data_IF_439626322607
#
_entry.id   IF_439626322607
#
_cell.length_a   1.000
_cell.length_b   1.000
_cell.length_c   1.000
_cell.angle_alpha   90.00
_cell.angle_beta   90.00
_cell.angle_gamma   90.00
#
_symmetry.space_group_name_H-M   'P 1'
#
loop_
_entity.id
_entity.type
_entity.pdbx_description
1 polymer ?
#
# COMPACT_ATOMS: atom_id res chain seq x y z
N UNK A 1 -61.26 -3.64 -10.66
CA UNK A 1 -59.80 -2.88 -10.60
C UNK A 1 -59.28 -3.08 -9.77
N UNK A 2 -57.88 -4.05 -9.43
CA UNK A 2 -57.12 -3.92 -8.32
C UNK A 2 -56.02 -2.97 -9.07
N UNK A 3 -55.69 -2.15 -8.58
CA UNK A 3 -54.85 -1.12 -8.85
C UNK A 3 -53.10 -1.65 -8.05
N UNK A 4 -52.31 -2.33 -8.76
CA UNK A 4 -51.11 -2.51 -8.77
C UNK A 4 -50.13 -1.66 -8.31
N UNK A 5 -50.08 -1.21 -7.24
CA UNK A 5 -48.72 -0.47 -6.64
C UNK A 5 -47.25 -1.08 -6.97
N UNK A 6 -46.97 0.42 -7.93
CA UNK A 6 -45.41 -0.20 -8.57
C UNK A 6 -44.76 0.18 -6.93
N UNK A 7 -44.23 -0.90 -6.43
CA UNK A 7 -42.94 -0.92 -5.70
C UNK A 7 -41.64 -0.99 -6.28
N UNK A 8 -41.30 0.69 -6.88
CA UNK A 8 -40.19 1.26 -7.34
C UNK A 8 -39.02 0.96 -6.10
N UNK A 9 -38.00 -0.64 -6.26
CA UNK A 9 -37.33 -0.73 -5.27
C UNK A 9 -36.30 0.41 -5.15
N UNK A 10 -36.50 1.35 -3.78
CA UNK A 10 -35.53 2.00 -3.76
C UNK A 10 -33.99 1.60 -3.92
N UNK A 11 -32.53 1.96 -4.55
CA UNK A 11 -31.77 1.69 -4.31
C UNK A 11 -31.02 1.15 -3.08
N UNK A 12 -30.74 0.33 -2.78
CA UNK A 12 -30.47 -0.17 -1.28
C UNK A 12 -29.22 0.86 -1.42
N UNK A 13 -29.43 1.48 -0.10
CA UNK A 13 -28.81 2.73 0.35
C UNK A 13 -27.42 1.98 0.75
N UNK A 14 -26.37 1.98 0.05
CA UNK A 14 -24.83 1.36 0.36
C UNK A 14 -24.17 2.23 1.57
N UNK A 15 -24.22 0.75 2.76
CA UNK A 15 -24.24 1.16 4.04
C UNK A 15 -22.43 2.14 3.71
N UNK A 16 -22.67 3.21 4.85
CA UNK A 16 -20.81 3.34 4.77
C UNK A 16 -20.09 3.07 5.70
N UNK A 17 -20.17 1.89 5.92
CA UNK A 17 -19.16 0.95 6.44
C UNK A 17 -18.70 -0.42 5.59
N UNK A 18 -17.61 -0.56 5.78
CA UNK A 18 -17.07 -1.92 4.96
C UNK A 18 -17.80 -2.89 5.89
N UNK A 19 -17.82 -4.07 4.63
CA UNK A 19 -18.65 -5.80 5.60
C UNK A 19 -16.97 -6.24 5.48
N UNK A 20 -17.09 -7.37 5.56
CA UNK A 20 -15.87 -8.65 5.71
C UNK A 20 -15.04 -8.50 4.33
N UNK A 21 -15.98 -8.40 3.27
CA UNK A 21 -15.45 -8.79 1.59
C UNK A 21 -13.95 -7.56 1.75
N UNK A 22 -14.67 -6.24 2.42
CA UNK A 22 -14.23 -4.99 1.94
C UNK A 22 -12.42 -5.14 2.87
N UNK A 23 -12.57 -5.73 4.02
CA UNK A 23 -11.26 -5.78 4.95
C UNK A 23 -10.55 -6.82 4.14
N UNK A 24 -10.89 -7.94 3.71
CA UNK A 24 -10.08 -9.20 2.84
C UNK A 24 -9.42 -8.63 1.58
N UNK A 25 -10.66 -7.68 0.84
CA UNK A 25 -9.60 -7.69 -0.60
C UNK A 25 -9.07 -6.29 0.16
N UNK A 26 -8.63 -5.22 0.65
CA UNK A 26 -7.73 -4.56 1.17
C UNK A 26 -6.39 -4.84 1.67
N UNK A 27 -6.74 -6.00 2.50
CA UNK A 27 -4.85 -7.07 2.55
C UNK A 27 -4.65 -7.64 1.81
N UNK A 28 -5.65 -8.54 0.98
CA UNK A 28 -5.10 -9.21 -0.34
C UNK A 28 -4.85 -8.32 -1.67
N UNK A 29 -5.59 -6.98 -1.94
CA UNK A 29 -4.73 -6.20 -2.71
C UNK A 29 -3.55 -5.00 -2.32
N UNK A 30 -3.26 -5.07 -0.83
CA UNK A 30 -1.94 -4.63 -0.69
C UNK A 30 -0.76 -5.98 -0.88
N UNK A 31 -1.41 -7.29 0.17
CA UNK A 31 -0.31 -8.15 -0.50
C UNK A 31 -0.29 -8.86 -2.00
N UNK A 32 -1.16 -8.73 -2.96
CA UNK A 32 -0.62 -8.83 -3.84
C UNK A 32 0.74 -7.48 -4.60
N UNK A 33 0.06 -6.70 -3.88
CA UNK A 33 1.16 -5.23 -4.53
C UNK A 33 2.20 -5.54 -4.05
N UNK A 34 2.79 -5.53 -2.44
CA UNK A 34 3.92 -6.80 -2.28
C UNK A 34 4.51 -7.40 -2.64
N UNK A 35 3.92 -8.60 -2.77
CA UNK A 35 4.68 -9.00 -3.69
C UNK A 35 5.04 -8.99 -4.95
N UNK A 36 4.24 -8.50 -6.04
CA UNK A 36 4.89 -7.34 -7.03
C UNK A 36 6.28 -6.56 -6.82
N UNK A 37 6.13 -5.60 -6.09
CA UNK A 37 6.97 -4.90 -5.69
C UNK A 37 8.31 -5.37 -4.92
N UNK A 38 8.67 -6.44 -4.57
CA UNK A 38 9.60 -7.27 -3.96
C UNK A 38 9.89 -7.90 -5.32
N UNK A 39 9.55 -8.65 -5.73
CA UNK A 39 10.29 -9.31 -7.47
C UNK A 39 10.31 -8.22 -8.21
N UNK A 40 9.61 -7.29 -8.52
CA UNK A 40 9.62 -6.04 -9.11
C UNK A 40 11.03 -5.03 -9.17
N UNK A 41 11.54 -5.10 -7.47
CA UNK A 41 12.45 -4.30 -7.43
C UNK A 41 13.28 -4.42 -8.35
N UNK A 42 13.99 -5.41 -8.85
CA UNK A 42 15.22 -5.83 -9.77
C UNK A 42 15.13 -4.92 -11.13
N UNK A 43 14.08 -4.04 -11.48
CA UNK A 43 13.61 -3.41 -12.77
C UNK A 43 13.98 -2.46 -12.50
N UNK A 44 14.10 -1.61 -11.11
CA UNK A 44 13.84 -0.08 -10.62
C UNK A 44 15.22 0.47 -11.21
N UNK A 45 16.53 -0.83 -11.14
CA UNK A 45 17.46 -0.16 -11.60
C UNK A 45 17.96 0.50 -12.87
N UNK A 46 16.76 0.35 -13.25
CA UNK A 46 16.72 1.01 -15.04
C UNK A 46 16.23 1.94 -14.82
N UNK A 47 15.56 2.51 -14.06
CA UNK A 47 15.70 4.37 -13.50
C UNK A 47 16.67 5.10 -13.03
N UNK A 48 17.40 4.65 -12.32
CA UNK A 48 18.91 4.47 -12.04
C UNK A 48 20.38 4.52 -12.65
N UNK A 49 19.81 4.02 -14.22
CA UNK A 49 21.32 3.39 -15.17
C UNK A 49 22.53 3.94 -15.09
N UNK A 50 22.26 5.22 -15.16
CA UNK A 50 23.58 6.25 -14.87
C UNK A 50 24.25 6.07 -13.88
N UNK A 51 23.43 5.84 -12.93
CA UNK A 51 24.37 6.41 -10.98
C UNK A 51 24.73 4.77 -11.03
N UNK A 52 24.12 3.93 -11.64
CA UNK A 52 24.27 2.67 -11.56
C UNK A 52 26.10 1.96 -12.00
N UNK A 53 25.71 2.42 -13.26
CA UNK A 53 26.91 2.09 -14.06
C UNK A 53 28.27 3.04 -13.10
N UNK A 54 28.46 4.23 -12.68
CA UNK A 54 29.51 4.66 -11.60
C UNK A 54 29.43 4.50 -10.11
N UNK A 55 28.31 4.09 -9.40
CA UNK A 55 28.13 3.51 -7.91
C UNK A 55 27.33 3.13 -7.68
N UNK A 56 27.28 1.47 -7.29
CA UNK A 56 26.31 0.52 -7.30
C UNK A 56 25.53 0.70 -6.07
N UNK A 57 25.96 1.09 -4.74
CA UNK A 57 25.82 1.28 -4.15
C UNK A 57 24.87 2.26 -3.61
N UNK A 58 25.28 3.45 -4.17
CA UNK A 58 24.63 4.89 -4.21
C UNK A 58 23.17 4.67 -5.17
N UNK A 59 23.45 4.07 -6.18
CA UNK A 59 22.28 3.34 -7.13
C UNK A 59 21.35 2.57 -6.09
N UNK A 60 21.82 2.07 -5.36
CA UNK A 60 20.42 0.97 -4.42
C UNK A 60 20.48 1.95 -3.81
N UNK A 61 20.89 2.55 -2.84
CA UNK A 61 20.41 3.96 -2.06
C UNK A 61 19.26 4.65 -2.68
N UNK A 62 19.48 5.38 -3.94
CA UNK A 62 18.51 5.98 -4.67
C UNK A 62 17.46 4.96 -4.84
N UNK A 63 17.45 3.46 -5.16
CA UNK A 63 16.18 3.05 -5.45
C UNK A 63 15.60 2.80 -4.44
N UNK A 64 16.13 2.43 -3.05
CA UNK A 64 15.71 2.06 -1.84
C UNK A 64 14.34 3.65 -1.05
N UNK A 65 15.71 4.73 -1.71
CA UNK A 65 15.05 5.61 -0.92
C UNK A 65 14.09 6.89 -1.68
N UNK A 66 14.00 6.63 -2.67
CA UNK A 66 13.46 7.36 -3.69
C UNK A 66 12.27 6.93 -4.90
N UNK A 67 12.96 5.84 -5.60
CA UNK A 67 12.28 4.92 -6.44
C UNK A 67 11.25 3.79 -6.07
N UNK A 68 11.48 3.63 -4.88
CA UNK A 68 10.64 2.70 -3.94
C UNK A 68 9.37 3.01 -3.66
N UNK A 69 9.68 4.32 -2.81
CA UNK A 69 8.62 4.78 -2.47
C UNK A 69 7.58 5.57 -3.09
N UNK A 70 8.12 6.02 -4.31
CA UNK A 70 7.27 6.75 -5.37
C UNK A 70 6.69 5.58 -6.12
N UNK A 71 6.73 4.77 -6.57
CA UNK A 71 6.49 2.98 -7.39
C UNK A 71 5.17 2.39 -5.94
N UNK A 72 5.94 2.45 -4.89
CA UNK A 72 4.83 1.37 -4.00
C UNK A 72 3.95 2.25 -3.16
N UNK A 73 3.62 3.92 -2.83
CA UNK A 73 3.03 3.99 -2.43
C UNK A 73 1.27 3.96 -3.16
N UNK A 74 1.70 4.68 -4.24
CA UNK A 74 0.53 4.72 -5.03
C UNK A 74 -0.06 3.64 -5.38
N UNK A 75 0.96 2.68 -5.88
CA UNK A 75 0.64 0.94 -5.98
C UNK A 75 -0.38 1.12 -4.69
N UNK A 76 0.03 1.06 -3.58
CA UNK A 76 -0.61 -0.47 -2.54
C UNK A 76 -2.31 0.71 -2.42
N UNK A 77 -2.46 1.81 -3.26
CA UNK A 77 -3.39 2.89 -2.95
C UNK A 77 -4.63 2.42 -3.95
N UNK A 78 -3.97 1.70 -5.28
CA UNK A 78 -4.89 1.50 -6.40
C UNK A 78 -5.99 0.53 -6.29
N UNK A 79 -5.83 -0.34 -5.40
CA UNK A 79 -6.57 -1.43 -5.42
C UNK A 79 -8.04 -0.73 -4.22
N UNK A 80 -7.33 -0.05 -3.43
CA UNK A 80 -8.57 0.73 -2.73
C UNK A 80 -9.53 1.68 -3.49
N UNK A 81 -8.93 2.34 -4.30
CA UNK A 81 -9.23 3.39 -5.53
C UNK A 81 -9.95 2.24 -6.49
N UNK A 82 -9.86 1.47 -7.06
CA UNK A 82 -10.88 0.34 -8.19
C UNK A 82 -11.36 0.02 -7.20
N UNK A 83 -11.32 -0.57 -5.65
CA UNK A 83 -13.05 -0.99 -5.28
C UNK A 83 -13.72 0.40 -4.64
N UNK A 84 -13.08 1.59 -4.48
CA UNK A 84 -13.83 2.58 -4.43
C UNK A 84 -15.10 2.60 -5.83
N UNK A 85 -14.39 2.65 -6.43
CA UNK A 85 -14.80 3.27 -8.23
C UNK A 85 -16.28 1.77 -7.90
N UNK A 86 -15.45 0.81 -8.47
CA UNK A 86 -16.00 -0.39 -8.89
C UNK A 86 -17.12 -0.73 -8.25
N UNK A 87 -18.04 -0.38 -6.91
CA UNK A 87 -18.80 -0.63 -6.35
C UNK A 87 -19.46 0.56 -5.44
N UNK A 88 -18.95 1.68 -6.22
CA UNK A 88 -19.30 3.43 -5.56
C UNK A 88 -19.52 3.71 -4.82
N UNK A 89 -18.62 3.25 -3.58
CA UNK A 89 -18.53 2.86 -2.53
C UNK A 89 -18.47 4.40 -1.53
N UNK A 90 -19.02 4.86 -0.59
CA UNK A 90 -19.15 6.36 -0.20
C UNK A 90 -19.17 5.88 1.54
N UNK A 91 -17.51 5.64 1.79
CA UNK A 91 -17.55 5.50 2.94
C UNK A 91 -16.92 6.50 3.90
N UNK A 92 -17.11 6.60 5.32
CA UNK A 92 -16.67 7.20 5.99
C UNK A 92 -15.04 7.58 5.98
N UNK A 93 -14.41 8.90 6.12
CA UNK A 93 -12.76 8.54 6.33
C UNK A 93 -12.10 7.24 7.45
N UNK A 94 -12.62 7.37 8.10
CA UNK A 94 -12.06 6.40 9.22
C UNK A 94 -11.99 4.99 8.79
N UNK A 95 -13.42 4.91 7.90
CA UNK A 95 -12.96 3.09 7.03
C UNK A 95 -12.38 3.58 6.22
N UNK A 96 -11.98 4.36 5.66
CA UNK A 96 -10.90 4.60 4.43
C UNK A 96 -9.28 4.18 5.12
N UNK A 97 -9.37 5.08 5.98
CA UNK A 97 -8.18 4.82 6.94
C UNK A 97 -7.93 3.43 7.49
N UNK A 98 -8.67 2.74 8.02
CA UNK A 98 -8.91 1.51 8.22
C UNK A 98 -8.46 0.68 7.21
N UNK A 99 -9.17 0.36 5.80
CA UNK A 99 -9.27 0.30 4.73
C UNK A 99 -7.30 0.18 4.44
N UNK A 100 -6.70 1.41 4.19
CA UNK A 100 -5.12 1.77 3.66
C UNK A 100 -4.52 0.82 4.71
N UNK A 101 -4.49 1.16 6.29
CA UNK A 101 -3.93 0.18 7.15
C UNK A 101 -3.97 -1.01 6.98
N UNK A 102 -5.03 -1.87 6.30
CA UNK A 102 -4.71 -3.12 6.17
C UNK A 102 -4.43 -3.74 4.50
N UNK A 103 -3.74 -2.65 3.87
CA UNK A 103 -3.69 -2.57 2.63
C UNK A 103 -2.34 -2.73 2.89
N UNK A 104 -1.59 -2.27 3.44
CA UNK A 104 -0.16 -1.58 4.05
C UNK A 104 0.68 -2.78 4.72
N UNK A 105 -0.88 -3.11 5.84
CA UNK A 105 0.14 -4.73 6.44
C UNK A 105 -0.15 -5.64 5.46
N UNK A 106 -1.08 -5.99 4.55
CA UNK A 106 -0.79 -6.98 3.45
C UNK A 106 0.65 -7.23 2.62
N UNK A 107 0.48 -5.56 2.82
CA UNK A 107 2.00 -5.54 1.44
C UNK A 107 2.80 -5.53 2.18
N UNK A 108 3.31 -5.29 3.91
CA UNK A 108 4.49 -5.25 4.25
C UNK A 108 4.94 -6.95 4.83
N UNK A 109 3.15 -7.72 4.96
CA UNK A 109 3.56 -8.88 5.06
C UNK A 109 4.31 -10.01 3.89
N UNK A 110 3.61 -9.51 2.94
CA UNK A 110 4.29 -10.56 1.34
C UNK A 110 5.57 -10.26 1.10
N UNK A 111 5.57 -8.60 1.50
CA UNK A 111 7.11 -8.13 0.72
C UNK A 111 7.81 -8.95 1.81
N UNK A 112 7.70 -9.15 2.89
CA UNK A 112 8.73 -9.18 3.85
C UNK A 112 8.70 -10.68 3.74
N UNK A 113 8.12 -11.72 3.13
CA UNK A 113 8.14 -13.27 2.87
C UNK A 113 9.05 -13.06 1.84
N UNK A 114 8.74 -12.84 0.91
CA UNK A 114 9.41 -12.69 -0.56
C UNK A 114 10.92 -12.05 -0.31
N UNK A 115 11.59 -11.67 0.71
CA UNK A 115 12.76 -11.21 1.34
C UNK A 115 13.56 -12.29 2.09
N UNK A 116 12.46 -13.02 2.82
CA UNK A 116 12.83 -13.91 3.81
C UNK A 116 13.31 -15.15 2.75
N UNK A 117 12.88 -15.71 2.12
CA UNK A 117 12.61 -16.19 0.76
C UNK A 117 14.23 -16.13 0.13
N UNK A 118 14.27 -14.73 -0.36
CA UNK A 118 15.95 -14.50 -1.01
C UNK A 118 16.69 -14.61 -0.09
N UNK A 119 17.20 -14.79 0.87
CA UNK A 119 18.14 -15.35 1.89
C UNK A 119 17.98 -16.86 1.93
N UNK A 120 17.25 -17.55 2.03
CA UNK A 120 16.77 -18.92 2.63
C UNK A 120 18.24 -20.20 2.05
N UNK A 121 18.74 -20.06 0.72
CA UNK A 121 19.85 -20.15 0.66
C UNK A 121 21.06 -20.39 2.04
N UNK A 122 21.21 -19.17 2.50
CA UNK A 122 22.16 -18.94 3.59
C UNK A 122 21.61 -19.74 4.95
N UNK A 123 20.66 -20.64 4.68
CA UNK A 123 19.66 -21.30 6.24
C UNK A 123 18.20 -20.79 6.44
N UNK A 124 17.61 -21.59 7.29
CA UNK A 124 16.47 -20.82 7.94
C UNK A 124 16.51 -20.07 8.76
N UNK A 125 17.86 -20.29 9.40
CA UNK A 125 17.98 -19.34 10.77
C UNK A 125 17.97 -17.61 9.96
N UNK A 126 18.97 -17.87 8.81
CA UNK A 126 19.13 -16.35 8.29
C UNK A 126 17.56 -15.67 8.21
N UNK A 127 16.81 -16.68 7.20
CA UNK A 127 15.66 -16.35 6.55
C UNK A 127 15.21 -15.57 7.88
N UNK A 128 14.45 -16.75 8.76
CA UNK A 128 13.79 -16.63 9.80
C UNK A 128 13.61 -15.32 10.47
N UNK A 129 15.33 -14.66 10.86
CA UNK A 129 15.57 -13.31 11.75
C UNK A 129 15.36 -12.37 10.62
N UNK A 130 16.19 -12.06 9.24
CA UNK A 130 15.27 -11.50 8.61
C UNK A 130 13.47 -10.85 8.35
N UNK A 131 12.85 -11.90 8.41
CA UNK A 131 11.72 -11.86 8.38
C UNK A 131 11.01 -11.77 9.52
N UNK A 132 11.56 -11.91 10.66
CA UNK A 132 11.35 -11.18 11.94
C UNK A 132 11.45 -9.87 12.27
N UNK A 133 12.87 -9.25 11.94
CA UNK A 133 13.53 -7.69 11.73
C UNK A 133 12.70 -7.04 11.09
N UNK A 134 12.52 -7.21 9.60
CA UNK A 134 11.77 -6.52 8.72
C UNK A 134 10.23 -6.75 9.27
N UNK A 135 9.63 -8.47 10.10
CA UNK A 135 8.07 -8.09 10.37
C UNK A 135 7.96 -6.67 11.55
N UNK A 136 9.30 -6.64 12.03
CA UNK A 136 8.89 -5.64 13.92
C UNK A 136 9.40 -4.13 12.93
N UNK A 137 9.98 -3.96 12.03
CA UNK A 137 10.41 -2.79 11.41
C UNK A 137 9.62 -2.12 10.32
N UNK A 138 9.64 -2.86 9.22
CA UNK A 138 9.11 -2.42 7.88
C UNK A 138 7.70 -2.99 7.62
N UNK A 139 7.45 -3.88 8.44
CA UNK A 139 5.35 -3.83 8.22
C UNK A 139 4.73 -2.95 8.73
N UNK A 140 5.06 -2.61 10.25
CA UNK A 140 4.53 -0.98 10.63
C UNK A 140 4.72 0.16 10.21
N UNK A 141 5.77 0.19 8.84
CA UNK A 141 6.46 0.88 8.27
C UNK A 141 4.87 1.31 7.28
N UNK A 142 4.47 0.22 6.53
CA UNK A 142 4.09 0.00 5.65
C UNK A 142 2.35 0.34 5.76
N UNK A 143 2.30 -0.37 6.93
CA UNK A 143 0.74 -0.13 8.05
C UNK A 143 0.72 1.54 7.92
N UNK A 144 1.28 2.50 8.57
CA UNK A 144 1.63 3.61 8.63
C UNK A 144 1.11 4.75 7.24
N UNK A 145 2.34 4.10 6.12
CA UNK A 145 2.24 5.19 5.34
C UNK A 145 0.73 4.75 4.04
N UNK A 146 0.75 3.35 4.15
CA UNK A 146 -1.10 3.45 3.87
C UNK A 146 -1.86 3.59 4.63
N UNK A 147 -1.90 3.83 5.86
CA UNK A 147 -3.10 4.38 6.48
C UNK A 147 -3.19 6.15 5.99
N UNK A 148 -1.75 6.76 6.18
CA UNK A 148 -2.13 8.33 5.61
C UNK A 148 -3.11 8.51 4.26
N UNK A 149 -2.56 7.43 3.74
CA UNK A 149 -2.87 7.29 2.26
C UNK A 149 -4.82 7.38 1.98
N UNK A 150 -4.70 6.07 2.78
CA UNK A 150 -5.98 5.82 3.25
C UNK A 150 -7.12 6.54 3.47
N UNK A 151 -6.38 7.63 4.67
CA UNK A 151 -7.05 8.80 5.17
C UNK A 151 -7.21 9.96 4.14
N UNK A 152 -6.36 10.02 3.12
CA UNK A 152 -6.38 11.13 2.08
C UNK A 152 -7.35 11.02 1.33
N UNK A 153 -7.48 9.58 1.00
CA UNK A 153 -8.74 8.78 -0.13
C UNK A 153 -10.22 9.01 0.65
N UNK A 154 -10.37 9.27 2.15
CA UNK A 154 -11.20 9.45 2.16
C UNK A 154 -11.84 10.93 2.43
N UNK A 155 -10.59 12.02 2.21
CA UNK A 155 -10.76 13.23 2.37
C UNK A 155 -11.27 13.52 1.04
N UNK A 156 -10.60 13.02 0.20
CA UNK A 156 -10.34 13.17 -1.21
C UNK A 156 -12.36 13.05 -1.80
N UNK A 157 -12.38 11.80 -0.92
CA UNK A 157 -13.95 11.60 -1.54
C UNK A 157 -15.15 12.50 -0.91
N UNK A 158 -14.88 12.70 0.55
CA UNK A 158 -15.64 13.85 1.31
C UNK A 158 -15.89 15.18 0.85
N UNK A 159 -14.69 15.35 0.29
CA UNK A 159 -14.76 17.22 -0.77
C UNK A 159 -14.76 17.39 -2.27
N UNK A 160 -14.23 16.25 -2.83
CA UNK A 160 -14.45 16.03 -4.04
C UNK A 160 -12.56 17.00 -4.60
N UNK A 161 -11.66 17.16 -3.35
CA UNK A 161 -10.61 18.25 -3.34
C UNK A 161 -9.21 17.26 -3.79
N UNK A 162 -8.60 16.73 -4.97
CA UNK A 162 -7.58 15.89 -4.86
C UNK A 162 -6.24 15.89 -4.39
N UNK A 163 -6.20 17.40 -3.89
CA UNK A 163 -4.96 17.48 -2.49
C UNK A 163 -4.97 17.20 -1.53
N UNK A 164 -6.19 16.72 -1.22
CA UNK A 164 -6.32 15.79 0.30
C UNK A 164 -6.45 14.63 -0.05
N UNK A 165 -5.82 13.85 -1.06
CA UNK A 165 -5.24 12.39 -1.25
C UNK A 165 -4.01 13.01 -1.38
N UNK A 166 -3.19 14.05 -2.24
CA UNK A 166 -2.10 14.16 -3.03
C UNK A 166 -1.00 14.26 -1.91
N UNK A 167 -1.66 15.67 -1.02
CA UNK A 167 -0.55 15.23 -0.06
C UNK A 167 -0.01 14.65 1.07
N UNK A 168 -1.45 13.44 1.76
CA UNK A 168 -1.23 12.60 2.59
C UNK A 168 -0.08 11.09 1.94
N UNK A 169 0.30 11.30 0.52
CA UNK A 169 0.29 10.37 0.12
C UNK A 169 1.99 10.77 -0.08
N UNK A 170 2.40 12.15 -0.36
CA UNK A 170 3.47 12.45 -0.51
C UNK A 170 4.01 12.35 0.72
N UNK A 171 3.39 12.50 1.93
CA UNK A 171 3.79 13.06 3.27
C UNK A 171 4.10 11.17 3.64
N UNK A 172 3.26 10.13 3.18
CA UNK A 172 3.41 8.29 3.19
C UNK A 172 4.74 8.38 2.13
N UNK A 173 4.95 8.83 1.14
CA UNK A 173 6.60 8.56 0.23
C UNK A 173 7.95 9.26 1.06
N UNK A 174 7.55 10.55 2.11
CA UNK A 174 8.53 11.08 2.59
C UNK A 174 8.77 10.02 3.83
N UNK A 175 7.96 9.41 4.64
CA UNK A 175 8.24 8.69 5.82
C UNK A 175 8.71 7.75 5.26
N UNK A 176 8.47 6.63 4.04
CA UNK A 176 9.11 5.51 3.55
C UNK A 176 10.33 6.05 3.04
N UNK A 177 10.66 7.16 2.28
CA UNK A 177 11.61 7.32 1.82
C UNK A 177 12.97 7.72 3.03
N UNK A 178 12.51 8.04 4.05
CA UNK A 178 13.07 8.42 5.21
C UNK A 178 13.26 7.33 6.16
N UNK A 179 12.47 6.41 6.55
CA UNK A 179 12.78 4.83 7.19
C UNK A 179 13.94 4.26 6.32
N UNK A 180 13.69 3.96 4.98
CA UNK A 180 14.71 3.27 3.82
C UNK A 180 15.78 3.97 4.57
N UNK A 181 16.52 5.44 4.29
CA UNK A 181 17.65 6.09 4.32
C UNK A 181 18.21 5.94 5.61
N UNK A 182 17.42 5.72 6.71
CA UNK A 182 18.06 5.45 8.01
C UNK A 182 18.68 4.21 8.07
N UNK A 183 17.40 2.88 7.91
CA UNK A 183 18.18 1.67 7.37
C UNK A 183 19.38 1.44 6.72
N UNK A 184 19.43 2.31 5.33
CA UNK A 184 20.68 2.07 4.42
C UNK A 184 22.31 2.73 5.51
N UNK A 185 21.73 3.21 6.50
CA UNK A 185 22.98 3.83 6.97
C UNK A 185 23.22 3.20 8.17
N UNK A 186 23.06 1.98 8.60
CA UNK A 186 23.63 1.24 9.47
C UNK A 186 23.43 -0.25 8.72
#
# INVERSE_FOLDING_TARGET
MASRGSTAGEPLASSDRPNRAHYLIAIGMGATVGTLAAFGESLYVFSTFPVFLFNRDLSAIVIAVAIAPLVEEPAKSLGLLLLKEEEKLVFSVQSWTILGSLAGVGFGFLENVVYAYSVGHFGLDVSLTLFLMRGLLTAPLHGITATLTGFGIGLWQKTGNPRLLILPMIVAMMIHGSFNLLASLV
#
